data_IF_765618068744
#
_entry.id   IF_765618068744
#
_cell.length_a   1.000
_cell.length_b   1.000
_cell.length_c   1.000
_cell.angle_alpha   90.00
_cell.angle_beta   90.00
_cell.angle_gamma   90.00
#
_symmetry.space_group_name_H-M   'P 1'
#
loop_
_entity.id
_entity.type
_entity.pdbx_description
1 polymer ?
#
# COMPACT_ATOMS: atom_id res chain seq x y z
N UNK A 1 15.24 18.53 4.37
CA UNK A 1 14.03 17.51 4.35
C UNK A 1 12.94 18.37 5.27
N UNK A 2 13.39 18.72 6.41
CA UNK A 2 11.85 19.46 7.37
C UNK A 2 11.28 20.32 6.38
N UNK A 3 11.82 21.32 5.96
CA UNK A 3 11.01 22.23 4.66
C UNK A 3 9.79 21.84 3.24
N UNK A 4 10.14 20.86 3.13
CA UNK A 4 9.06 19.90 2.12
C UNK A 4 8.06 19.04 2.62
N UNK A 5 8.15 18.89 3.96
CA UNK A 5 7.24 18.05 5.37
C UNK A 5 6.23 19.52 5.61
N UNK A 6 6.95 20.15 5.59
CA UNK A 6 5.90 21.43 6.10
C UNK A 6 4.81 22.19 5.35
N UNK A 7 4.69 21.39 3.80
CA UNK A 7 3.69 21.65 3.69
C UNK A 7 2.63 20.62 3.57
N UNK A 8 1.62 20.27 3.71
CA UNK A 8 0.56 19.51 3.54
C UNK A 8 0.21 18.73 2.41
N UNK A 9 0.44 19.97 1.41
CA UNK A 9 0.37 19.46 -0.36
C UNK A 9 1.31 18.33 -0.56
N UNK A 10 2.43 18.82 0.16
CA UNK A 10 3.83 17.32 -0.16
C UNK A 10 3.24 15.92 -0.18
N UNK A 11 2.65 15.44 0.94
CA UNK A 11 2.44 14.44 1.68
C UNK A 11 0.75 13.83 0.56
N UNK A 12 -0.01 15.11 0.46
CA UNK A 12 -1.22 15.07 -0.24
C UNK A 12 -0.63 14.59 -1.95
N UNK A 13 0.07 15.33 -2.70
CA UNK A 13 0.60 14.82 -4.15
C UNK A 13 0.83 13.31 -3.84
N UNK A 14 2.17 12.74 -2.77
CA UNK A 14 2.78 11.99 -2.82
C UNK A 14 1.57 10.89 -2.58
N UNK A 15 0.84 11.29 -1.44
CA UNK A 15 -0.20 9.59 -1.37
C UNK A 15 -1.31 9.67 -2.71
N UNK A 16 -1.27 10.36 -3.17
CA UNK A 16 -2.32 10.47 -4.36
C UNK A 16 -1.56 10.00 -5.72
N UNK A 17 -0.26 9.98 -6.19
CA UNK A 17 0.19 9.62 -7.45
C UNK A 17 0.54 8.29 -7.32
N UNK A 18 0.87 7.68 -5.93
CA UNK A 18 1.15 6.50 -5.62
C UNK A 18 0.13 5.45 -5.78
N UNK A 19 -0.92 6.30 -5.03
CA UNK A 19 -2.39 5.75 -4.66
C UNK A 19 -2.49 5.60 -6.44
N UNK A 20 -2.91 6.39 -7.08
CA UNK A 20 -3.46 6.07 -8.22
C UNK A 20 -2.85 5.42 -9.61
N UNK A 21 -1.28 5.22 -9.24
CA UNK A 21 -0.20 3.93 -9.69
C UNK A 21 -1.12 2.58 -9.81
N UNK A 22 -0.65 2.15 -8.12
CA UNK A 22 -0.99 0.94 -7.79
C UNK A 22 -2.57 0.83 -7.88
N UNK A 23 -3.52 1.50 -7.59
CA UNK A 23 -4.93 1.44 -8.44
C UNK A 23 -4.97 0.90 -9.32
N UNK A 24 -4.42 1.89 -10.55
CA UNK A 24 -3.94 1.34 -11.90
C UNK A 24 -3.90 0.15 -12.38
N UNK A 25 -3.02 -0.37 -11.36
CA UNK A 25 -2.21 -1.63 -11.99
C UNK A 25 -2.95 -2.60 -11.39
N UNK A 26 -3.85 -2.33 -10.34
CA UNK A 26 -4.62 -3.28 -9.88
C UNK A 26 -5.84 -3.24 -10.28
N UNK A 27 -6.48 -2.62 -11.23
CA UNK A 27 -7.47 -2.53 -11.74
C UNK A 27 -7.43 -2.68 -13.24
N UNK A 28 -6.57 -3.11 -13.91
CA UNK A 28 -6.06 -3.39 -15.38
C UNK A 28 -5.84 -4.95 -15.24
N UNK A 29 -5.33 -5.43 -14.06
CA UNK A 29 -4.72 -6.98 -14.04
C UNK A 29 -6.16 -7.54 -13.52
N UNK A 30 -7.16 -6.73 -13.16
CA UNK A 30 -8.27 -7.45 -12.37
C UNK A 30 -8.99 -8.13 -13.58
N UNK A 31 -9.12 -9.40 -13.17
CA UNK A 31 -9.76 -10.16 -14.55
C UNK A 31 -9.01 -10.64 -15.69
N UNK A 32 -7.95 -10.06 -15.62
CA UNK A 32 -7.07 -10.23 -17.05
C UNK A 32 -6.33 -12.00 -17.68
N UNK A 33 -7.27 -12.13 -18.20
CA UNK A 33 -6.22 -13.55 -18.47
C UNK A 33 -5.02 -13.69 -18.91
N UNK A 34 -4.47 -12.46 -19.20
CA UNK A 34 -2.96 -12.71 -19.01
C UNK A 34 -2.26 -12.52 -17.97
N UNK A 35 -2.97 -11.70 -16.92
CA UNK A 35 -2.20 -12.25 -15.63
C UNK A 35 -2.73 -13.43 -14.77
N UNK A 36 -4.00 -13.59 -15.04
CA UNK A 36 -4.47 -15.17 -14.49
C UNK A 36 -4.03 -16.41 -15.27
N UNK A 37 -2.90 -15.56 -16.17
CA UNK A 37 -1.89 -16.99 -16.99
C UNK A 37 -0.57 -17.09 -16.55
N UNK A 38 0.01 -15.96 -15.62
CA UNK A 38 0.96 -16.07 -14.83
C UNK A 38 0.81 -16.48 -13.32
N UNK A 39 -0.13 -16.34 -12.88
CA UNK A 39 -0.48 -17.10 -11.57
C UNK A 39 0.22 -18.74 -11.79
N UNK A 40 1.07 -18.71 -10.99
CA UNK A 40 1.58 -20.84 -10.70
C UNK A 40 0.99 -20.75 -9.29
N UNK A 41 0.25 -20.31 -8.02
CA UNK A 41 -0.23 -21.30 -7.18
C UNK A 41 -1.64 -21.64 -7.73
N UNK A 42 -2.68 -21.31 -8.86
CA UNK A 42 -3.77 -21.37 -9.34
C UNK A 42 -3.52 -22.16 -10.02
N UNK A 43 -2.76 -23.08 -10.76
CA UNK A 43 -2.50 -24.18 -11.02
C UNK A 43 -1.59 -25.20 -10.42
N UNK A 44 -1.46 -24.79 -8.90
CA UNK A 44 -0.56 -25.81 -8.51
C UNK A 44 -1.45 -26.99 -7.33
N UNK A 45 -0.89 -28.33 -7.21
CA UNK A 45 -1.99 -29.25 -6.58
C UNK A 45 -1.90 -28.29 -4.73
N UNK A 46 -2.02 -27.44 -4.92
CA UNK A 46 -2.46 -26.77 -3.30
C UNK A 46 -1.87 -27.87 -2.07
N UNK A 47 -0.35 -27.36 -2.61
CA UNK A 47 0.06 -27.88 -0.90
C UNK A 47 0.58 -26.99 -0.63
N UNK A 48 0.31 -25.59 -0.74
CA UNK A 48 -0.01 -24.48 0.35
C UNK A 48 -0.76 -23.93 0.26
N UNK A 49 -1.42 -24.20 1.13
CA UNK A 49 -2.70 -23.59 1.38
C UNK A 49 -3.08 -21.79 1.31
N UNK A 50 -2.27 -20.77 2.00
CA UNK A 50 -2.35 -19.81 2.30
C UNK A 50 -2.06 -18.88 0.38
N UNK A 51 -0.98 -19.64 -0.21
CA UNK A 51 -0.43 -19.16 -1.61
C UNK A 51 -1.86 -19.67 -2.72
N UNK A 52 -2.20 -20.57 -2.53
CA UNK A 52 -3.16 -21.07 -3.44
C UNK A 52 -4.48 -20.27 -2.90
N UNK A 53 -4.91 -20.44 -1.73
CA UNK A 53 -6.02 -18.99 -1.47
C UNK A 53 -5.78 -17.77 -2.02
N UNK A 54 -4.34 -17.17 -1.98
CA UNK A 54 -3.97 -15.65 -2.27
C UNK A 54 -4.35 -15.72 -3.64
N UNK A 55 -3.29 -16.90 -4.59
CA UNK A 55 -3.47 -16.82 -6.11
C UNK A 55 -5.00 -16.66 -6.41
N UNK A 56 -5.97 -17.58 -5.74
CA UNK A 56 -7.33 -17.68 -6.14
C UNK A 56 -8.24 -16.50 -5.94
N UNK A 57 -7.64 -15.67 -5.05
CA UNK A 57 -8.07 -14.34 -5.07
C UNK A 57 -7.81 -13.43 -5.96
N UNK A 58 -6.63 -13.25 -6.67
CA UNK A 58 -5.93 -12.74 -7.48
C UNK A 58 -6.23 -13.26 -8.76
N UNK A 59 -6.79 -14.61 -9.32
CA UNK A 59 -7.35 -15.21 -10.27
C UNK A 59 -8.78 -14.90 -10.41
N UNK A 60 -9.56 -14.39 -9.43
CA UNK A 60 -10.55 -14.04 -9.43
C UNK A 60 -11.17 -12.65 -9.72
N UNK A 61 -9.74 -11.48 -9.45
CA UNK A 61 -9.78 -9.93 -9.55
C UNK A 61 -9.95 -9.73 -8.53
N UNK A 62 -10.27 -10.06 -7.43
CA UNK A 62 -10.18 -9.25 -6.32
C UNK A 62 -9.46 -8.82 -5.62
N UNK A 63 -8.33 -8.30 -5.94
CA UNK A 63 -7.74 -7.22 -5.70
C UNK A 63 -8.23 -6.07 -6.53
N UNK A 64 -9.37 -5.82 -7.17
CA UNK A 64 -9.37 -4.38 -7.67
C UNK A 64 -10.49 -3.99 -6.38
N UNK A 65 -11.26 -4.75 -5.78
CA UNK A 65 -11.55 -4.35 -4.31
C UNK A 65 -11.02 -3.75 -3.13
N UNK A 66 -8.91 -4.35 -3.20
CA UNK A 66 -8.15 -3.67 -2.46
C UNK A 66 -7.88 -2.19 -2.84
N UNK A 67 -8.06 -2.41 -4.41
CA UNK A 67 -7.35 -0.83 -5.24
C UNK A 67 -8.64 0.22 -4.78
N UNK A 68 -9.69 -0.51 -4.78
CA UNK A 68 -11.03 0.82 -4.28
C UNK A 68 -11.16 1.14 -3.02
N UNK A 69 -10.68 0.28 -2.10
CA UNK A 69 -10.34 0.74 -0.43
C UNK A 69 -9.22 1.71 -0.44
N UNK A 70 -8.26 1.27 -0.72
CA UNK A 70 -6.97 2.19 -1.38
C UNK A 70 -7.51 3.32 -1.75
N UNK A 71 -8.03 3.61 -2.88
CA UNK A 71 -8.40 4.49 -3.13
C UNK A 71 -9.57 5.54 -2.40
N UNK A 72 -10.27 4.75 -1.71
CA UNK A 72 -11.23 5.58 -0.33
C UNK A 72 -10.98 6.09 0.11
N UNK A 73 -9.81 5.20 1.10
CA UNK A 73 -9.45 5.64 2.07
C UNK A 73 -7.69 7.10 1.53
N UNK A 74 -6.94 7.06 0.76
CA UNK A 74 -6.75 8.50 -0.03
C UNK A 74 -7.25 9.43 -0.36
N UNK A 75 -8.66 9.67 -0.88
CA UNK A 75 -9.29 10.64 -1.08
C UNK A 75 -9.55 11.02 0.28
N UNK A 76 -9.81 9.78 1.28
CA UNK A 76 -10.00 10.70 2.51
C UNK A 76 -9.38 11.34 3.24
N UNK A 77 -8.06 10.89 3.64
CA UNK A 77 -6.54 11.77 3.89
C UNK A 77 -6.14 12.73 3.04
N UNK A 78 -6.97 12.77 1.53
CA UNK A 78 -6.07 14.20 0.76
C UNK A 78 -7.61 14.93 1.35
N UNK A 79 -8.63 14.82 1.05
CA UNK A 79 -9.49 15.56 1.85
C UNK A 79 -9.55 16.49 2.78
N UNK A 80 -9.47 15.24 4.43
CA UNK A 80 -8.82 15.97 5.27
C UNK A 80 -7.44 17.04 5.44
N UNK A 81 -6.42 16.74 4.21
CA UNK A 81 -5.12 17.57 4.27
C UNK A 81 -5.58 18.64 3.85
N UNK A 82 -6.34 18.69 2.60
CA UNK A 82 -6.82 20.20 2.07
C UNK A 82 -7.49 21.22 2.88
N UNK A 83 -8.74 20.13 3.63
CA UNK A 83 -9.26 20.95 4.58
C UNK A 83 -8.86 22.06 5.45
N UNK A 84 -7.11 21.32 5.83
CA UNK A 84 -6.64 22.28 6.67
C UNK A 84 -5.54 23.34 6.08
N UNK A 85 -6.26 24.51 6.57
CA UNK A 85 -5.77 25.80 6.13
C UNK A 85 -4.20 26.45 6.77
N UNK A 86 -3.64 25.56 7.65
CA UNK A 86 -2.34 26.24 8.22
C UNK A 86 -1.18 25.35 7.78
N UNK A 87 -0.13 25.31 7.69
CA UNK A 87 1.38 24.88 7.26
C UNK A 87 1.59 24.36 8.88
N UNK A 88 2.08 22.97 8.49
CA UNK A 88 2.44 22.23 10.06
C UNK A 88 3.35 22.59 10.20
N UNK A 89 2.82 22.79 11.74
CA UNK A 89 3.89 23.99 12.86
C UNK A 89 4.94 22.30 13.22
N UNK A 90 6.01 22.28 14.08
CA UNK A 90 6.55 21.83 14.53
C UNK A 90 6.34 20.07 15.09
N UNK A 91 5.27 20.52 15.74
CA UNK A 91 4.34 19.14 16.44
C UNK A 91 3.98 18.03 15.02
N UNK A 92 3.28 18.76 14.33
CA UNK A 92 2.96 18.38 13.06
C UNK A 92 3.73 17.93 12.81
N UNK A 93 4.94 18.29 12.64
CA UNK A 93 6.04 17.83 11.32
C UNK A 93 6.98 16.56 12.43
N UNK A 94 6.62 16.41 13.52
CA UNK A 94 7.16 15.47 14.09
C UNK A 94 6.45 14.51 14.61
N UNK A 95 4.95 14.19 14.26
CA UNK A 95 4.08 13.46 14.59
C UNK A 95 4.01 12.77 13.25
N UNK A 96 4.41 13.46 12.32
CA UNK A 96 4.53 13.06 10.32
C UNK A 96 5.40 11.94 10.51
N UNK A 97 6.54 12.76 11.11
CA UNK A 97 8.21 11.59 10.96
C UNK A 97 8.25 10.65 11.67
N UNK A 98 7.11 10.74 12.71
CA UNK A 98 7.11 9.18 13.96
C UNK A 98 6.08 8.12 12.60
N UNK A 99 5.62 8.77 12.50
CA UNK A 99 4.40 7.71 11.18
C UNK A 99 5.19 7.21 10.24
N UNK A 100 5.63 8.37 9.58
CA UNK A 100 6.96 7.79 8.40
C UNK A 100 7.71 7.22 8.93
N UNK A 101 8.59 7.31 10.09
CA UNK A 101 9.77 6.26 10.63
C UNK A 101 9.06 4.70 11.16
N UNK A 102 7.80 4.49 11.20
CA UNK A 102 7.23 3.32 11.49
C UNK A 102 7.33 2.87 10.16
N UNK A 103 5.99 3.51 9.42
CA UNK A 103 6.28 3.24 8.07
C UNK A 103 7.23 2.60 7.34
N UNK A 104 8.20 3.13 7.52
CA UNK A 104 9.84 2.89 6.82
C UNK A 104 10.29 1.56 7.65
N UNK A 105 10.41 1.15 8.66
CA UNK A 105 10.73 0.12 9.70
C UNK A 105 9.95 -0.98 8.95
N UNK A 106 8.38 -1.01 8.54
CA UNK A 106 7.82 -2.12 8.24
C UNK A 106 7.98 -2.40 6.88
N UNK A 107 8.65 -1.55 6.36
CA UNK A 107 8.55 -1.79 4.67
C UNK A 107 10.19 -2.53 4.70
N UNK A 108 11.14 -2.19 5.64
CA UNK A 108 12.31 -3.07 5.36
C UNK A 108 12.01 -4.00 6.07
N UNK A 109 11.36 -4.17 7.02
CA UNK A 109 11.20 -5.94 7.47
C UNK A 109 10.42 -6.23 6.19
N UNK A 110 9.46 -5.77 5.72
CA UNK A 110 8.56 -6.69 4.96
C UNK A 110 9.32 -6.46 3.68
N UNK A 111 10.36 -6.09 3.15
CA UNK A 111 11.18 -6.47 1.81
C UNK A 111 12.06 -7.63 2.70
N UNK A 112 12.52 -7.86 3.85
CA UNK A 112 13.53 -8.59 4.70
C UNK A 112 12.92 -9.78 4.16
N UNK A 113 11.58 -9.92 4.69
CA UNK A 113 10.55 -11.10 4.34
C UNK A 113 10.37 -11.25 3.51
N UNK A 114 10.36 -10.34 1.87
CA UNK A 114 10.00 -10.84 0.93
C UNK A 114 11.32 -11.72 0.28
N UNK A 115 12.10 -10.93 0.45
CA UNK A 115 13.42 -11.59 0.07
C UNK A 115 13.83 -13.15 0.23
N UNK A 116 13.73 -13.03 1.77
CA UNK A 116 13.26 -14.61 2.63
C UNK A 116 12.15 -15.82 1.31
N UNK A 117 11.21 -14.84 1.05
CA UNK A 117 10.24 -15.99 0.63
C UNK A 117 10.62 -16.18 -0.43
N UNK A 118 11.60 -15.55 -1.40
CA UNK A 118 11.90 -15.78 -2.95
C UNK A 118 12.77 -16.80 -3.02
N UNK A 119 14.22 -16.71 -1.66
CA UNK A 119 14.96 -17.37 -1.80
C UNK A 119 14.57 -18.99 -1.34
N UNK A 120 13.58 -18.85 -0.51
CA UNK A 120 13.31 -19.97 0.33
C UNK A 120 12.24 -20.52 -0.94
N UNK A 121 11.57 -19.85 -1.24
CA UNK A 121 10.88 -20.80 -2.96
C UNK A 121 10.51 -19.63 -4.10
N UNK A 122 11.12 -20.00 -4.88
CA UNK A 122 11.32 -19.30 -6.26
C UNK A 122 10.16 -18.61 -6.90
N UNK A 123 9.33 -19.65 -6.77
CA UNK A 123 7.75 -20.12 -7.75
C UNK A 123 6.47 -18.93 -6.91
N UNK A 124 5.66 -18.85 -7.97
CA UNK A 124 4.68 -18.15 -7.77
C UNK A 124 4.98 -16.14 -7.44
N UNK A 125 6.26 -16.09 -8.00
CA UNK A 125 6.84 -14.48 -7.78
C UNK A 125 5.88 -13.55 -7.59
N UNK A 126 4.98 -13.48 -8.76
CA UNK A 126 3.90 -12.61 -9.14
C UNK A 126 2.77 -12.28 -7.94
N UNK A 127 2.56 -13.50 -7.48
CA UNK A 127 2.06 -13.70 -5.91
C UNK A 127 2.44 -12.89 -5.15
N UNK A 128 3.69 -13.23 -4.38
CA UNK A 128 4.18 -13.18 -3.55
C UNK A 128 4.35 -11.35 -3.84
N UNK A 129 4.93 -10.77 -5.08
CA UNK A 129 5.40 -9.82 -5.07
C UNK A 129 3.88 -8.67 -5.08
N UNK A 130 2.56 -9.25 -5.57
CA UNK A 130 1.72 -8.50 -5.15
C UNK A 130 1.12 -8.23 -3.96
N UNK A 131 1.21 -9.18 -3.09
CA UNK A 131 1.48 -9.47 -1.44
C UNK A 131 1.88 -8.17 -0.85
N UNK A 132 3.22 -8.44 -1.01
CA UNK A 132 4.19 -7.52 -0.67
C UNK A 132 3.78 -5.80 -0.94
N UNK A 133 3.20 -5.50 -2.23
CA UNK A 133 3.15 -4.42 -3.00
C UNK A 133 1.60 -3.74 -1.71
N UNK A 134 0.44 -4.91 -1.78
CA UNK A 134 -0.26 -4.51 -0.63
C UNK A 134 -0.02 -4.26 0.73
N UNK A 135 0.60 -5.03 1.16
CA UNK A 135 1.05 -4.75 2.09
C UNK A 135 1.70 -3.41 2.68
N UNK A 136 2.97 -3.40 1.65
CA UNK A 136 3.33 -2.13 1.75
C UNK A 136 2.49 -0.56 1.32
N UNK A 137 1.81 -0.49 0.73
CA UNK A 137 1.19 0.24 0.00
C UNK A 137 0.00 0.54 1.54
N UNK A 138 -0.77 -0.54 1.85
CA UNK A 138 -0.99 -0.24 3.11
C UNK A 138 -0.91 0.41 3.66
N UNK A 139 0.01 0.01 4.58
CA UNK A 139 1.11 0.79 5.54
C UNK A 139 0.84 2.08 5.54
N UNK A 140 1.49 2.53 4.11
CA UNK A 140 2.16 4.12 3.94
C UNK A 140 0.43 4.52 4.30
N UNK A 141 -0.55 3.60 3.39
CA UNK A 141 -1.80 4.71 3.74
C UNK A 141 -2.22 4.83 5.03
N UNK A 142 -2.11 3.72 5.82
CA UNK A 142 -2.64 3.79 7.25
C UNK A 142 -1.61 4.55 8.55
N UNK A 143 -0.50 4.94 8.24
CA UNK A 143 0.71 5.25 8.67
C UNK A 143 0.19 7.31 8.14
N UNK A 144 -0.63 7.85 7.22
CA UNK A 144 -1.25 9.22 6.80
C UNK A 144 -2.51 9.05 7.88
N UNK A 145 -3.60 7.79 7.87
CA UNK A 145 -4.34 7.89 7.98
C UNK A 145 -4.91 8.59 9.90
N UNK A 146 -3.21 7.92 10.17
CA UNK A 146 -3.47 7.96 11.71
C UNK A 146 -2.50 9.08 12.19
N UNK A 147 -1.83 9.96 10.94
CA UNK A 147 -1.37 11.14 10.82
C UNK A 147 -2.20 11.99 11.33
N UNK A 148 -3.79 11.95 10.14
CA UNK A 148 -4.80 12.91 9.81
C UNK A 148 -4.92 12.66 11.02
N UNK A 149 -5.96 11.81 11.56
CA UNK A 149 -6.57 11.71 12.89
C UNK A 149 -6.33 12.18 14.22
N UNK A 150 -4.97 11.72 14.48
CA UNK A 150 -4.14 12.76 15.64
C UNK A 150 -4.22 14.04 15.47
N UNK A 151 -3.81 14.55 14.42
CA UNK A 151 -3.16 15.76 13.82
C UNK A 151 -4.32 16.23 13.90
N UNK A 152 -6.07 15.81 13.66
CA UNK A 152 -7.28 16.59 13.58
C UNK A 152 -8.09 17.48 15.02
N UNK A 153 -7.72 16.83 16.21
CA UNK A 153 -8.58 17.28 17.03
C UNK A 153 -7.46 18.15 17.81
N UNK A 154 -5.95 18.44 17.55
CA UNK A 154 -5.65 19.81 18.56
C UNK A 154 -4.71 20.47 17.18
#
# INVERSE_FOLDING_TARGET
>A
MKQLLKNPATNAIGLSLFTAFYSLIFLITSGHVEFVNILYYDRSDGRDSFWTGWSHFLASGYHAYIAYTLIALSILVVLMLLTRRHPYDEYHTDVLLKCLAVATILTLAAIAIFYLLVLSEPNGIVEKFTLFIVIHWVTVVLADLVYVLICRWR
#
